data_IF_719030181924
#
_entry.id   IF_719030181924
#
_cell.length_a   1.000
_cell.length_b   1.000
_cell.length_c   1.000
_cell.angle_alpha   90.00
_cell.angle_beta   90.00
_cell.angle_gamma   90.00
#
_symmetry.space_group_name_H-M   'P 1'
#
loop_
_entity.id
_entity.type
_entity.pdbx_description
1 polymer ?
#
# COMPACT_ATOMS: atom_id res chain seq x y z
N UNK A 1 -8.90 -29.05 -17.71
CA UNK A 1 -7.90 -27.82 -17.44
C UNK A 1 -6.93 -27.89 -18.58
N UNK A 2 -6.45 -26.56 -19.21
CA UNK A 2 -5.40 -26.94 -19.89
C UNK A 2 -4.09 -26.11 -20.07
N UNK A 3 -2.84 -26.35 -19.71
CA UNK A 3 -2.25 -25.70 -18.68
C UNK A 3 -1.00 -24.97 -19.78
N UNK A 4 -0.23 -24.30 -19.62
CA UNK A 4 0.77 -23.58 -20.47
C UNK A 4 0.10 -23.14 -22.02
N UNK A 5 -1.07 -22.44 -22.05
CA UNK A 5 -2.27 -22.09 -22.88
C UNK A 5 -2.29 -20.75 -22.85
N UNK A 6 -1.59 -19.35 -23.22
CA UNK A 6 -2.05 -18.72 -23.73
C UNK A 6 -2.75 -17.78 -24.08
N UNK A 7 -3.88 -17.00 -24.33
CA UNK A 7 -4.70 -16.33 -25.21
C UNK A 7 -3.50 -15.37 -25.84
N UNK A 8 -3.55 -15.30 -27.15
CA UNK A 8 -2.61 -14.17 -27.84
C UNK A 8 -3.75 -13.65 -28.79
N UNK A 9 -5.39 -13.70 -29.25
CA UNK A 9 -6.22 -12.88 -29.47
C UNK A 9 -7.60 -13.36 -29.25
N UNK A 10 -8.59 -12.67 -29.08
CA UNK A 10 -9.91 -12.83 -29.24
C UNK A 10 -10.59 -12.71 -30.76
N UNK A 11 -11.30 -13.11 -30.68
CA UNK A 11 -12.16 -13.44 -32.64
C UNK A 11 -13.44 -12.95 -32.01
N UNK A 12 -13.75 -11.93 -32.26
CA UNK A 12 -15.73 -11.56 -31.75
C UNK A 12 -16.09 -10.60 -33.15
N UNK A 13 -17.75 -10.66 -33.36
CA UNK A 13 -18.44 -10.50 -34.18
C UNK A 13 -19.43 -9.78 -33.36
N UNK A 14 -20.11 -8.18 -33.83
CA UNK A 14 -21.26 -7.41 -32.68
C UNK A 14 -20.79 -7.44 -30.87
N UNK A 15 -21.70 -8.35 -30.82
CA UNK A 15 -21.63 -8.50 -29.08
C UNK A 15 -21.34 -9.40 -28.92
N UNK A 16 -21.00 -10.76 -29.62
CA UNK A 16 -20.61 -11.88 -29.25
C UNK A 16 -18.98 -12.52 -29.99
N UNK A 17 -17.90 -13.03 -28.42
CA UNK A 17 -17.09 -13.98 -28.84
C UNK A 17 -17.45 -14.96 -29.62
N UNK A 18 -16.61 -15.35 -30.74
CA UNK A 18 -16.64 -16.68 -31.68
C UNK A 18 -15.72 -17.56 -31.11
N UNK A 19 -14.32 -17.08 -30.73
CA UNK A 19 -13.15 -17.82 -30.60
C UNK A 19 -12.21 -17.26 -29.85
N UNK A 20 -11.38 -18.02 -29.06
CA UNK A 20 -10.36 -17.40 -28.31
C UNK A 20 -8.95 -18.02 -28.69
N UNK A 21 -8.14 -17.48 -29.46
CA UNK A 21 -6.55 -17.86 -30.20
C UNK A 21 -5.97 -18.00 -29.06
N UNK A 22 -5.13 -18.88 -29.59
CA UNK A 22 -3.66 -19.67 -28.89
C UNK A 22 -2.64 -19.81 -29.78
N UNK A 23 -1.44 -19.90 -29.06
CA UNK A 23 -0.42 -20.58 -30.15
C UNK A 23 -0.56 -21.39 -31.20
N UNK A 24 -0.85 -22.29 -30.79
CA UNK A 24 -1.13 -23.97 -31.18
C UNK A 24 -2.69 -24.41 -31.60
N UNK A 25 -4.03 -23.30 -31.12
CA UNK A 25 -5.10 -23.90 -31.23
C UNK A 25 -6.29 -22.63 -31.41
N UNK A 26 -7.49 -22.64 -31.29
CA UNK A 26 -8.29 -22.28 -31.48
C UNK A 26 -9.67 -22.78 -29.81
N UNK A 27 -10.66 -22.21 -29.17
CA UNK A 27 -11.18 -22.81 -28.08
C UNK A 27 -12.54 -21.70 -28.53
N UNK A 28 -13.55 -22.74 -29.01
CA UNK A 28 -14.37 -22.56 -29.42
C UNK A 28 -15.56 -22.80 -28.27
N UNK A 29 -16.41 -21.80 -27.51
CA UNK A 29 -17.20 -22.21 -26.42
C UNK A 29 -18.74 -21.23 -26.40
N UNK A 30 -20.05 -21.39 -25.70
CA UNK A 30 -21.28 -20.87 -26.10
C UNK A 30 -20.77 -19.26 -24.86
N UNK A 31 -20.18 -19.64 -23.89
CA UNK A 31 -20.11 -18.49 -22.92
C UNK A 31 -18.45 -18.69 -22.91
N UNK A 32 -17.99 -17.49 -22.44
CA UNK A 32 -16.69 -17.32 -21.94
C UNK A 32 -16.24 -16.00 -20.42
N UNK A 33 -15.83 -16.91 -20.01
CA UNK A 33 -15.57 -16.20 -18.38
C UNK A 33 -14.32 -15.31 -18.25
N UNK A 34 -13.75 -14.42 -17.71
CA UNK A 34 -12.37 -13.84 -17.53
C UNK A 34 -11.99 -13.80 -16.37
N UNK A 35 -11.44 -14.86 -15.70
CA UNK A 35 -11.15 -15.04 -14.48
C UNK A 35 -9.03 -14.61 -14.52
N UNK A 36 -8.50 -13.68 -15.17
CA UNK A 36 -7.27 -13.48 -15.66
C UNK A 36 -6.77 -13.19 -14.05
N UNK A 37 -7.34 -12.27 -12.93
CA UNK A 37 -6.79 -11.66 -11.99
C UNK A 37 -6.24 -10.08 -12.48
N UNK A 38 -5.21 -9.42 -11.68
CA UNK A 38 -4.89 -8.65 -11.90
C UNK A 38 -3.79 -8.19 -12.40
N UNK A 39 -2.73 -6.89 -11.79
CA UNK A 39 -1.46 -7.30 -12.70
C UNK A 39 -0.17 -7.09 -11.48
N UNK A 40 -0.82 -7.30 -10.66
CA UNK A 40 0.15 -7.63 -9.07
C UNK A 40 0.36 -8.77 -9.25
N UNK A 41 2.18 -8.84 -8.81
CA UNK A 41 2.44 -10.09 -8.70
C UNK A 41 2.37 -11.01 -10.03
N UNK A 42 3.43 -10.12 -10.93
CA UNK A 42 3.17 -10.74 -12.32
C UNK A 42 4.32 -11.78 -12.90
N UNK A 43 4.62 -12.30 -12.20
CA UNK A 43 5.25 -13.96 -11.79
C UNK A 43 4.51 -15.12 -11.59
N UNK A 44 3.36 -14.91 -11.20
CA UNK A 44 2.41 -15.70 -10.63
C UNK A 44 1.22 -15.76 -12.13
N UNK A 45 1.64 -15.13 -13.39
CA UNK A 45 0.58 -15.03 -14.61
C UNK A 45 -0.28 -13.66 -14.56
N UNK A 46 -0.45 -12.88 -13.88
CA UNK A 46 -1.48 -11.69 -13.40
C UNK A 46 -0.67 -10.98 -14.70
N UNK A 47 -1.23 -11.10 -15.66
CA UNK A 47 0.22 -9.93 -16.53
C UNK A 47 -0.51 -8.91 -16.83
N UNK A 48 -2.33 -8.81 -16.66
CA UNK A 48 -2.73 -7.73 -16.70
C UNK A 48 -3.14 -7.81 -18.38
N UNK A 49 -3.60 -8.73 -19.28
CA UNK A 49 -4.16 -8.96 -20.48
C UNK A 49 -5.40 -9.02 -20.19
N UNK A 50 -6.21 -9.23 -19.37
CA UNK A 50 -7.26 -9.41 -19.74
C UNK A 50 -7.90 -7.97 -19.55
N UNK A 51 -7.36 -6.91 -18.93
CA UNK A 51 -7.81 -5.79 -18.95
C UNK A 51 -7.32 -5.28 -20.56
N UNK A 52 -6.35 -5.23 -21.15
CA UNK A 52 -6.61 -5.23 -22.73
C UNK A 52 -7.13 -5.97 -23.43
N UNK A 53 -7.79 -6.73 -23.39
CA UNK A 53 -8.88 -7.67 -24.07
C UNK A 53 -10.13 -7.31 -24.18
N UNK A 54 -10.72 -6.70 -22.08
CA UNK A 54 -11.90 -6.05 -22.21
C UNK A 54 -11.91 -4.45 -22.59
N UNK A 55 -10.81 -4.01 -23.04
CA UNK A 55 -10.67 -3.02 -23.39
C UNK A 55 -10.55 -2.76 -24.95
N UNK A 56 -10.56 -4.01 -25.56
CA UNK A 56 -10.22 -4.21 -27.08
C UNK A 56 -11.83 -4.87 -27.39
N UNK A 57 -12.76 -5.41 -26.57
CA UNK A 57 -14.22 -5.82 -26.52
C UNK A 57 -15.22 -4.78 -26.59
N UNK A 58 -14.44 -3.16 -25.70
CA UNK A 58 -15.25 -1.90 -25.67
C UNK A 58 -15.59 -1.74 -24.21
N UNK A 59 -15.15 -2.38 -23.45
CA UNK A 59 -15.33 -1.78 -22.00
C UNK A 59 -14.41 -0.82 -21.26
N UNK A 60 -14.72 -0.30 -20.77
CA UNK A 60 -14.16 0.74 -19.76
C UNK A 60 -13.43 0.12 -18.41
N UNK A 61 -11.87 -0.38 -18.93
CA UNK A 61 -10.79 -0.66 -17.67
C UNK A 61 -10.92 0.99 -16.69
N UNK A 62 -11.29 1.13 -16.12
CA UNK A 62 -10.57 2.27 -14.99
C UNK A 62 -8.57 2.01 -15.07
N UNK A 63 -8.53 3.01 -14.07
CA UNK A 63 -6.77 3.24 -14.25
C UNK A 63 -6.61 2.11 -12.99
N UNK A 64 -5.46 1.51 -13.37
CA UNK A 64 -4.82 0.49 -12.51
C UNK A 64 -4.00 1.15 -11.41
N UNK A 65 -4.05 1.04 -10.53
CA UNK A 65 -2.80 1.03 -9.23
C UNK A 65 -2.11 -0.13 -8.57
N UNK A 66 -1.36 -0.32 -8.06
CA UNK A 66 -0.81 -1.24 -7.19
C UNK A 66 -1.84 -0.52 -5.58
N UNK A 67 -2.24 -1.69 -5.10
CA UNK A 67 -2.54 -1.53 -3.64
C UNK A 67 -2.04 -2.52 -2.58
N UNK A 68 -2.50 -2.43 -1.71
CA UNK A 68 -1.98 -2.63 -0.34
C UNK A 68 -0.13 -3.00 -0.74
N UNK A 69 0.17 -2.46 -0.90
CA UNK A 69 2.06 -1.73 -1.23
C UNK A 69 2.78 -1.22 -0.23
N UNK A 70 3.71 -1.89 -0.17
CA UNK A 70 4.71 -1.12 0.71
C UNK A 70 5.01 0.39 0.20
N UNK A 71 5.62 1.27 0.58
CA UNK A 71 5.38 2.54 0.62
C UNK A 71 7.44 3.18 0.50
N UNK A 72 8.16 3.82 -0.22
CA UNK A 72 9.34 4.23 -0.18
C UNK A 72 9.54 5.55 0.71
N UNK A 73 10.70 5.21 1.33
CA UNK A 73 10.91 7.18 2.17
C UNK A 73 11.89 7.20 1.68
N UNK A 74 12.32 8.46 1.83
CA UNK A 74 13.48 10.02 1.06
C UNK A 74 14.55 9.58 2.51
N UNK A 75 14.26 9.51 3.46
CA UNK A 75 15.19 9.37 4.54
C UNK A 75 15.78 8.21 4.81
N UNK A 76 17.06 8.80 4.47
CA UNK A 76 18.61 7.03 4.15
C UNK A 76 18.78 6.54 5.87
N UNK A 77 17.94 6.96 6.77
CA UNK A 77 18.24 6.55 8.16
C UNK A 77 17.01 5.18 8.01
N UNK A 78 16.15 5.32 7.78
CA UNK A 78 15.32 4.08 7.23
C UNK A 78 15.50 3.35 6.97
N UNK A 79 16.77 2.90 5.86
CA UNK A 79 17.49 1.29 6.11
C UNK A 79 18.40 0.79 7.29
N UNK A 80 18.60 1.93 8.21
CA UNK A 80 19.21 1.50 9.53
C UNK A 80 17.69 0.61 10.12
N UNK A 81 16.95 0.81 10.06
CA UNK A 81 16.26 0.08 10.86
C UNK A 81 15.43 -1.31 10.13
N UNK A 82 15.84 -1.50 8.79
CA UNK A 82 15.71 -2.81 7.71
C UNK A 82 15.06 -3.95 8.79
N UNK A 83 13.82 -4.27 8.67
CA UNK A 83 13.62 -5.69 9.49
C UNK A 83 13.51 -5.60 10.58
N UNK A 84 13.15 -4.18 11.48
CA UNK A 84 12.39 -3.75 12.75
C UNK A 84 11.38 -3.51 12.56
N UNK A 85 10.28 -4.73 13.27
CA UNK A 85 8.54 -4.05 13.43
C UNK A 85 8.16 -3.58 15.07
N UNK A 86 7.67 -2.79 14.28
CA UNK A 86 7.61 -1.75 15.84
C UNK A 86 5.19 -2.44 15.48
N UNK A 87 5.31 -2.45 16.64
CA UNK A 87 3.76 -2.74 17.55
C UNK A 87 3.21 -1.42 18.13
N UNK A 88 1.70 -1.63 18.06
CA UNK A 88 1.23 -0.36 19.02
C UNK A 88 1.34 1.16 18.67
N UNK A 89 1.91 1.32 16.94
CA UNK A 89 2.51 2.65 16.64
C UNK A 89 1.49 3.31 15.99
N UNK A 90 1.00 4.36 15.86
CA UNK A 90 -0.13 5.81 14.97
C UNK A 90 1.15 6.19 13.95
N UNK A 91 0.70 5.79 12.60
CA UNK A 91 1.02 6.09 11.31
C UNK A 91 -0.05 7.49 11.05
N UNK A 92 0.54 8.73 10.80
CA UNK A 92 -0.31 10.19 10.54
C UNK A 92 0.14 10.67 9.15
N UNK A 93 -1.03 10.76 7.96
CA UNK A 93 -0.75 10.86 7.27
C UNK A 93 -1.06 12.88 6.87
N UNK A 94 0.01 13.43 6.31
CA UNK A 94 -0.27 15.11 5.96
C UNK A 94 0.24 15.13 4.26
N UNK A 95 -0.09 16.20 4.08
CA UNK A 95 -0.27 16.93 2.52
C UNK A 95 -0.81 18.33 2.77
N UNK A 96 0.56 19.13 1.93
CA UNK A 96 0.22 20.66 2.74
C UNK A 96 0.35 21.19 4.04
N UNK A 97 0.77 20.42 4.99
CA UNK A 97 0.45 20.36 6.52
C UNK A 97 -0.62 19.99 7.51
N UNK A 98 -1.52 19.94 7.09
CA UNK A 98 -2.71 19.07 6.76
C UNK A 98 -3.18 17.42 6.94
N UNK A 99 -3.71 17.31 8.18
CA UNK A 99 -3.63 15.74 8.52
C UNK A 99 -4.71 15.20 7.84
N UNK A 100 -4.61 13.73 6.45
CA UNK A 100 -5.36 13.85 6.00
C UNK A 100 -5.72 12.39 6.42
N UNK A 101 -5.10 11.83 7.50
CA UNK A 101 -5.53 10.52 7.73
C UNK A 101 -4.68 9.71 8.82
N UNK A 102 -4.94 8.95 9.44
CA UNK A 102 -4.00 8.50 10.48
C UNK A 102 -4.95 6.70 10.43
N UNK A 103 -3.92 5.88 10.83
CA UNK A 103 -3.87 4.71 11.17
C UNK A 103 -2.99 4.30 12.50
N UNK A 104 -3.52 2.84 13.32
CA UNK A 104 -3.00 2.77 14.32
C UNK A 104 -2.70 0.84 14.33
N UNK A 105 -1.79 0.64 14.20
CA UNK A 105 -1.16 -0.87 14.39
C UNK A 105 0.11 -1.24 14.38
N UNK A 106 0.04 -2.16 13.52
CA UNK A 106 2.34 -2.73 13.30
C UNK A 106 2.69 -1.93 11.83
N UNK A 107 3.70 -1.59 11.92
CA UNK A 107 4.46 -0.84 10.68
C UNK A 107 5.97 -2.05 11.46
N UNK A 108 6.54 -2.17 9.85
CA UNK A 108 7.89 -2.71 9.49
C UNK A 108 8.75 -1.87 8.89
N UNK A 109 9.73 -1.47 9.58
CA UNK A 109 11.35 -1.17 8.36
C UNK A 109 11.49 -2.10 7.04
N UNK A 110 11.99 -1.41 5.92
CA UNK A 110 12.45 -2.43 5.13
C UNK A 110 13.64 -1.04 4.81
N UNK A 111 14.09 -2.11 3.51
CA UNK A 111 15.82 -1.40 3.19
C UNK A 111 15.46 -0.04 1.73
N UNK A 112 14.28 0.18 1.60
CA UNK A 112 13.36 0.95 0.76
C UNK A 112 12.31 2.20 1.96
N UNK A 113 11.64 1.57 2.71
CA UNK A 113 11.11 2.39 3.33
C UNK A 113 10.08 1.82 4.45
N UNK A 114 8.39 1.68 4.64
CA UNK A 114 7.85 1.23 5.08
C UNK A 114 7.17 -0.06 4.77
N UNK A 115 6.63 -1.39 5.67
CA UNK A 115 5.73 -1.95 5.11
C UNK A 115 4.95 -2.48 6.39
N UNK A 116 4.15 -3.57 6.72
CA UNK A 116 3.27 -4.11 7.32
C UNK A 116 1.90 -3.24 7.47
N UNK A 117 0.82 -3.98 8.18
CA UNK A 117 -0.29 -3.92 8.28
C UNK A 117 -0.91 -2.86 8.26
N UNK A 118 -0.89 -1.96 8.68
CA UNK A 118 -1.05 -0.52 8.70
C UNK A 118 -0.35 0.03 7.82
N UNK A 119 0.85 0.15 7.15
CA UNK A 119 0.89 0.61 5.58
C UNK A 119 0.55 0.23 4.76
N UNK A 120 0.38 -1.42 4.66
CA UNK A 120 -0.54 -1.70 3.42
C UNK A 120 -1.68 -0.90 3.77
N UNK A 121 -2.24 -1.55 4.74
CA UNK A 121 -3.83 -0.93 4.10
C UNK A 121 -4.20 0.82 3.92
N UNK A 122 -2.88 1.71 4.26
CA UNK A 122 -3.10 2.61 3.85
C UNK A 122 -2.87 3.28 2.64
N UNK A 123 -1.82 2.30 2.14
CA UNK A 123 -1.22 2.76 0.53
C UNK A 123 -1.82 3.26 -0.37
N UNK A 124 -3.37 2.46 -0.37
CA UNK A 124 -4.23 3.32 -1.62
C UNK A 124 -3.95 4.62 -1.35
N UNK A 125 -4.42 5.40 -0.35
CA UNK A 125 -4.80 6.93 0.15
C UNK A 125 -3.55 7.74 -0.04
N UNK A 126 -2.42 7.08 0.46
CA UNK A 126 -1.23 7.87 0.03
C UNK A 126 -1.00 7.84 -2.00
N UNK A 127 -1.43 6.64 -2.23
CA UNK A 127 -0.93 6.77 -3.65
C UNK A 127 -2.38 7.47 -4.38
N UNK A 128 -3.25 7.95 -3.78
CA UNK A 128 -3.97 8.72 -3.85
C UNK A 128 -3.52 10.44 -4.16
N UNK A 129 -3.47 10.93 -2.72
CA UNK A 129 -2.45 11.77 -2.44
C UNK A 129 -1.51 12.23 -3.26
N UNK A 130 -0.72 11.40 -3.76
CA UNK A 130 0.40 11.63 -4.76
C UNK A 130 0.07 11.98 -5.86
N UNK A 131 -1.46 11.73 -6.23
CA UNK A 131 -1.49 12.14 -8.08
C UNK A 131 -2.72 13.16 -7.49
N UNK A 132 -3.36 13.56 -6.61
CA UNK A 132 -4.43 14.51 -6.69
C UNK A 132 -3.83 15.67 -7.12
N UNK A 133 -2.75 16.29 -7.23
CA UNK A 133 -2.36 17.53 -7.52
C UNK A 133 -1.39 17.08 -8.83
N UNK A 134 -2.25 18.47 -10.06
CA UNK A 134 -1.45 18.58 -11.04
C UNK A 134 -0.32 18.97 -11.13
N UNK A 135 0.97 18.27 -12.07
CA UNK A 135 2.24 19.48 -12.21
C UNK A 135 1.57 20.29 -12.35
N UNK A 136 1.58 21.55 -11.91
CA UNK A 136 1.63 22.73 -11.88
C UNK A 136 3.24 23.00 -11.88
N UNK A 137 4.00 22.47 -13.04
CA UNK A 137 5.33 22.91 -13.34
C UNK A 137 5.85 22.50 -14.27
N UNK A 138 5.41 22.75 -15.61
CA UNK A 138 6.18 22.93 -16.95
C UNK A 138 6.72 24.41 -17.38
N UNK A 139 7.74 24.82 -16.74
CA UNK A 139 8.73 25.99 -16.82
C UNK A 139 10.50 25.43 -16.70
N UNK A 140 10.45 24.69 -15.88
CA UNK A 140 11.89 24.43 -15.36
C UNK A 140 12.80 23.08 -15.54
N UNK A 141 11.86 22.41 -15.81
CA UNK A 141 12.73 21.16 -16.00
C UNK A 141 12.76 20.22 -14.59
N UNK A 142 12.40 20.43 -13.71
CA UNK A 142 12.54 19.85 -12.35
C UNK A 142 10.57 19.40 -12.22
N UNK A 143 10.54 18.18 -11.87
CA UNK A 143 9.56 17.65 -11.51
C UNK A 143 9.35 17.67 -9.80
N UNK A 144 8.53 18.92 -9.80
CA UNK A 144 8.31 19.06 -8.21
C UNK A 144 7.07 17.74 -7.34
N UNK A 145 7.97 16.90 -7.11
CA UNK A 145 7.05 15.93 -6.52
C UNK A 145 6.47 16.50 -5.43
N UNK A 146 4.46 15.45 -5.30
CA UNK A 146 3.90 16.33 -4.30
C UNK A 146 4.30 15.28 -3.13
N UNK A 147 4.99 16.70 -1.48
CA UNK A 147 5.50 15.92 -1.03
C UNK A 147 4.13 15.43 0.24
N UNK A 148 4.16 14.35 0.67
CA UNK A 148 3.17 13.73 1.28
C UNK A 148 4.52 13.07 2.94
N UNK A 149 3.91 13.75 3.55
CA UNK A 149 4.66 13.73 4.89
C UNK A 149 3.66 12.44 5.50
N UNK A 150 4.79 11.57 6.61
CA UNK A 150 4.44 10.82 7.66
C UNK A 150 4.75 11.31 8.86
N UNK A 151 4.29 10.95 9.73
CA UNK A 151 4.99 10.68 11.10
C UNK A 151 4.43 9.63 11.79
N UNK A 152 5.54 9.16 12.17
CA UNK A 152 5.47 8.12 13.02
C UNK A 152 4.84 8.55 14.60
N UNK A 153 3.85 8.06 14.96
CA UNK A 153 4.05 8.15 16.67
C UNK A 153 4.42 7.01 17.02
N UNK A 154 5.72 6.67 18.45
CA UNK A 154 5.98 5.73 18.74
C UNK A 154 5.61 5.14 20.05
N UNK A 155 4.59 6.23 20.76
CA UNK A 155 3.93 5.68 21.59
C UNK A 155 2.52 6.70 21.76
N UNK A 156 1.19 6.05 20.84
CA UNK A 156 0.32 6.88 20.76
C UNK A 156 -0.91 6.89 21.85
N UNK A 157 -0.51 5.72 22.85
CA UNK A 157 -1.04 5.23 24.35
C UNK A 157 -0.71 6.27 25.16
N UNK A 158 -0.08 7.11 24.92
CA UNK A 158 0.90 8.42 26.08
C UNK A 158 0.45 9.55 25.63
N UNK A 159 -0.18 10.57 25.93
CA UNK A 159 0.14 11.76 25.59
C UNK A 159 1.01 12.31 26.08
N UNK A 160 1.57 13.62 25.41
CA UNK A 160 2.85 14.31 25.80
C UNK A 160 3.64 14.76 26.86
N UNK A 161 2.02 14.84 27.76
CA UNK A 161 2.98 15.27 29.28
C UNK A 161 3.29 13.72 30.18
N UNK A 162 1.87 12.48 29.48
CA UNK A 162 2.55 11.49 30.28
C UNK A 162 3.49 10.84 29.90
N UNK A 163 4.02 11.29 28.57
CA UNK A 163 5.58 10.77 28.32
C UNK A 163 6.58 11.05 28.70
N UNK A 164 6.25 12.38 28.79
CA UNK A 164 7.13 13.65 29.69
C UNK A 164 7.94 12.65 30.97
N UNK A 165 6.55 12.67 31.37
CA UNK A 165 6.70 12.22 32.85
C UNK A 165 7.05 10.49 32.80
N UNK A 166 7.46 10.37 32.28
CA UNK A 166 7.84 8.87 31.77
C UNK A 166 9.07 8.79 31.35
N UNK A 167 9.56 9.65 30.85
CA UNK A 167 10.99 9.88 30.70
C UNK A 167 11.56 10.66 31.68
N UNK A 168 11.16 11.78 32.36
CA UNK A 168 11.88 12.22 33.19
C UNK A 168 11.97 10.60 34.32
N UNK A 169 11.04 9.68 34.55
CA UNK A 169 10.96 8.74 35.54
C UNK A 169 12.16 7.69 34.96
N UNK A 170 12.18 7.62 33.81
CA UNK A 170 13.56 6.47 33.06
C UNK A 170 14.91 7.34 33.52
N UNK A 171 15.14 8.76 33.30
CA UNK A 171 16.12 9.62 33.12
C UNK A 171 16.75 9.54 35.44
N UNK A 172 16.04 9.28 35.93
CA UNK A 172 16.25 9.52 37.17
C UNK A 172 17.03 8.37 37.30
N UNK A 173 16.21 7.24 36.88
CA UNK A 173 16.66 5.83 37.11
C UNK A 173 18.40 5.69 36.56
N UNK A 174 18.19 6.12 35.45
CA UNK A 174 19.71 6.06 35.10
C UNK A 174 20.80 7.27 34.79
N UNK A 175 20.42 8.33 36.29
CA UNK A 175 20.96 9.76 35.68
C UNK A 175 22.43 9.65 36.03
N UNK A 176 22.98 8.44 36.49
CA UNK A 176 24.90 8.52 35.87
C UNK A 176 25.06 8.34 34.91
N UNK A 177 24.17 7.58 33.72
CA UNK A 177 24.59 6.26 32.54
C UNK A 177 24.64 7.94 31.40
N UNK A 178 25.23 7.56 29.78
CA UNK A 178 25.05 8.68 29.25
C UNK A 178 23.74 8.28 28.49
N UNK A 179 23.03 9.52 27.70
CA UNK A 179 22.02 9.53 27.22
C UNK A 179 21.63 8.22 26.48
N UNK A 180 22.43 8.10 25.44
CA UNK A 180 22.05 6.56 24.48
C UNK A 180 21.90 5.41 25.36
N UNK A 181 22.22 5.15 26.57
CA UNK A 181 21.83 3.72 27.58
C UNK A 181 20.35 3.99 28.10
N UNK A 182 20.11 5.28 28.00
CA UNK A 182 19.03 5.34 29.09
C UNK A 182 17.63 5.29 28.30
N UNK A 183 17.29 4.68 26.97
CA UNK A 183 16.16 4.65 25.90
C UNK A 183 15.86 3.36 25.98
N UNK A 184 16.77 2.30 26.93
CA UNK A 184 16.74 1.03 26.30
C UNK A 184 15.08 0.53 26.74
N UNK A 185 14.62 0.91 27.78
CA UNK A 185 13.74 0.59 28.86
C UNK A 185 12.14 1.44 27.89
N UNK A 186 12.27 2.19 26.69
CA UNK A 186 11.82 2.57 26.20
C UNK A 186 11.18 2.62 24.81
N UNK A 187 12.42 1.95 24.07
CA UNK A 187 12.87 1.93 22.94
C UNK A 187 13.39 0.71 22.15
N UNK A 188 12.81 0.04 21.52
CA UNK A 188 13.98 -1.51 20.33
C UNK A 188 15.49 -0.67 20.44
N UNK A 189 16.82 -1.83 20.43
CA UNK A 189 17.57 -1.48 20.13
C UNK A 189 18.11 -0.78 19.12
N UNK A 190 17.65 -1.27 17.84
CA UNK A 190 17.73 -0.83 16.93
C UNK A 190 17.29 0.50 15.78
N UNK A 191 16.26 0.93 17.08
CA UNK A 191 15.62 2.33 17.26
C UNK A 191 16.56 3.65 17.82
N UNK A 192 17.20 2.85 18.72
CA UNK A 192 17.98 4.00 19.39
C UNK A 192 19.21 5.03 18.82
N UNK A 193 20.03 4.49 18.18
CA UNK A 193 20.81 5.40 17.75
C UNK A 193 20.04 6.15 16.76
N UNK A 194 19.01 5.96 15.77
CA UNK A 194 18.14 6.90 14.94
C UNK A 194 18.30 8.13 15.83
N UNK A 195 17.03 7.64 16.67
CA UNK A 195 16.50 8.87 17.94
C UNK A 195 17.58 9.42 18.25
N UNK A 196 18.49 9.04 19.33
CA UNK A 196 19.73 9.76 19.47
C UNK A 196 20.28 10.91 18.74
N UNK A 197 20.59 10.48 17.17
CA UNK A 197 21.34 11.22 16.34
C UNK A 197 19.52 12.32 15.76
N UNK A 198 19.17 11.77 15.66
CA UNK A 198 17.60 12.99 15.45
C UNK A 198 17.49 13.96 16.50
N UNK A 199 17.60 13.12 18.13
CA UNK A 199 17.29 14.01 18.97
C UNK A 199 18.45 15.37 19.17
N UNK A 200 19.63 15.83 18.40
CA UNK A 200 20.25 16.31 18.75
C UNK A 200 20.89 16.71 19.91
N UNK A 201 20.83 15.38 20.96
CA UNK A 201 21.38 15.09 22.20
C UNK A 201 22.50 14.33 22.14
N UNK A 202 23.37 15.17 22.34
CA UNK A 202 25.24 13.82 22.59
C UNK A 202 25.24 13.06 23.26
N UNK A 203 25.48 11.54 22.09
CA UNK A 203 25.85 10.40 22.75
C UNK A 203 25.93 10.23 24.15
N UNK A 204 26.78 10.49 24.19
CA UNK A 204 27.81 10.67 26.14
C UNK A 204 27.09 11.48 26.52
N UNK A 205 26.18 12.02 26.53
CA UNK A 205 25.82 13.24 27.31
C UNK A 205 25.10 12.50 28.94
N UNK A 206 25.65 12.95 30.12
CA UNK A 206 25.16 12.10 31.15
C UNK A 206 23.42 12.99 31.11
N UNK A 207 22.48 11.86 31.53
CA UNK A 207 20.78 12.00 31.96
C UNK A 207 20.81 13.15 32.62
N UNK A 208 21.48 13.32 33.46
CA UNK A 208 21.38 14.15 34.75
C UNK A 208 21.95 15.96 34.17
N UNK A 209 22.44 16.08 32.48
CA UNK A 209 23.11 17.30 32.22
C UNK A 209 21.47 17.60 31.35
N UNK A 210 20.71 16.51 30.56
CA UNK A 210 19.94 16.71 29.52
C UNK A 210 18.57 17.79 30.17
N UNK A 211 18.60 19.07 29.37
CA UNK A 211 17.84 19.91 29.70
C UNK A 211 16.62 19.71 29.29
N UNK A 212 15.57 20.70 30.15
CA UNK A 212 14.20 20.62 29.94
C UNK A 212 13.72 20.55 28.35
N UNK A 213 14.40 21.43 27.60
CA UNK A 213 14.35 21.52 26.30
C UNK A 213 14.75 20.55 25.45
N UNK A 214 15.67 19.96 25.41
CA UNK A 214 16.24 18.55 25.04
C UNK A 214 14.88 17.65 25.12
N UNK A 215 14.56 17.28 26.71
CA UNK A 215 13.76 16.63 26.79
C UNK A 215 12.35 16.51 26.12
N UNK A 216 11.94 17.88 25.80
CA UNK A 216 10.73 18.12 25.34
C UNK A 216 11.24 18.00 23.85
N UNK A 217 12.09 18.02 23.21
CA UNK A 217 12.40 18.00 21.67
C UNK A 217 12.39 16.45 21.68
N UNK A 218 12.68 15.57 22.79
CA UNK A 218 12.59 14.54 22.21
C UNK A 218 11.04 13.62 22.93
N UNK A 219 10.81 14.26 23.46
CA UNK A 219 9.09 13.87 23.56
C UNK A 219 8.24 14.43 21.83
N UNK A 220 8.45 15.22 21.44
CA UNK A 220 8.16 15.68 20.20
C UNK A 220 9.00 14.68 19.21
N UNK A 221 9.99 14.73 18.88
CA UNK A 221 10.53 13.62 17.91
C UNK A 221 9.75 11.79 18.10
N UNK A 222 9.39 11.46 19.73
CA UNK A 222 8.89 10.38 19.75
C UNK A 222 6.97 10.19 19.12
N UNK A 223 6.85 11.55 18.98
CA UNK A 223 5.44 11.07 19.15
C UNK A 223 4.88 11.86 17.56
N UNK A 224 6.02 12.28 16.85
CA UNK A 224 6.25 12.79 15.28
C UNK A 224 7.65 12.14 15.06
N UNK A 225 7.73 11.18 14.60
CA UNK A 225 9.17 10.84 13.98
C UNK A 225 8.87 10.96 12.33
N UNK A 226 9.27 11.68 12.12
CA UNK A 226 8.95 12.94 10.45
C UNK A 226 9.35 11.83 9.56
N UNK A 227 8.40 11.61 8.12
CA UNK A 227 9.46 11.04 7.16
C UNK A 227 8.39 11.68 6.24
N UNK A 228 9.41 11.45 4.72
CA UNK A 228 8.84 11.99 3.77
C UNK A 228 8.63 10.88 2.88
N UNK A 229 8.01 10.41 1.98
CA UNK A 229 7.54 9.70 0.96
C UNK A 229 7.92 10.39 -0.50
N UNK A 230 8.56 9.12 -1.46
CA UNK A 230 8.86 9.83 -2.66
C UNK A 230 7.89 8.70 -3.44
N UNK A 231 6.88 7.91 -3.12
CA UNK A 231 6.10 6.73 -3.77
C UNK A 231 5.95 5.92 -3.22
N UNK A 232 4.97 5.09 -4.04
CA UNK A 232 4.68 3.30 -3.24
C UNK A 232 5.57 2.62 -4.18
N UNK A 233 5.49 1.25 -3.99
CA UNK A 233 6.23 0.27 -5.17
C UNK A 233 5.25 0.10 -6.11
N UNK A 234 5.93 -0.56 -7.07
CA UNK A 234 5.37 -0.74 -7.84
C UNK A 234 4.26 -2.61 -8.14
N UNK A 235 3.69 -2.73 -9.01
CA UNK A 235 2.80 -3.63 -9.00
C UNK A 235 3.81 -4.99 -8.88
N UNK A 236 5.20 -5.14 -8.99
CA UNK A 236 5.78 -6.48 -8.31
C UNK A 236 6.12 -6.46 -6.94
N UNK A 237 5.10 -5.70 -6.04
CA UNK A 237 5.32 -5.73 -4.55
C UNK A 237 4.01 -5.45 -4.17
N UNK A 238 2.73 -5.51 -5.35
CA UNK A 238 1.24 -4.91 -5.02
C UNK A 238 0.71 -6.29 -4.42
N UNK A 239 0.19 -6.39 -3.62
CA UNK A 239 -0.60 -7.70 -3.18
C UNK A 239 -1.34 -7.80 -3.90
N UNK A 240 -2.42 -6.66 -4.40
CA UNK A 240 -3.71 -6.50 -5.08
C UNK A 240 -3.86 -5.33 -6.31
N UNK A 241 -4.15 -5.28 -7.22
CA UNK A 241 -4.65 -4.18 -8.19
C UNK A 241 -6.06 -3.24 -7.80
N UNK A 242 -5.78 -2.09 -7.51
CA UNK A 242 -6.85 -1.27 -7.56
C UNK A 242 -7.32 -0.60 -8.87
N UNK A 243 -8.71 -0.85 -9.14
CA UNK A 243 -8.90 0.06 -10.42
C UNK A 243 -9.75 -1.88 -11.33
N UNK A 244 -10.42 -1.75 -12.20
CA UNK A 244 -9.89 -2.59 -13.35
C UNK A 244 -11.58 -2.60 -14.05
N UNK A 245 -12.07 -3.50 -14.39
CA UNK A 245 -13.72 -3.10 -15.34
C UNK A 245 -14.54 -2.56 -14.60
N UNK A 246 -15.06 -1.43 -15.01
CA UNK A 246 -16.37 -0.66 -14.77
C UNK A 246 -17.42 -1.70 -14.38
N UNK A 247 -17.98 -1.66 -12.84
CA UNK A 247 -18.79 -2.30 -12.12
C UNK A 247 -20.17 -1.55 -12.79
N UNK A 248 -20.04 -0.80 -13.50
CA UNK A 248 -21.50 0.20 -14.78
C UNK A 248 -21.71 -0.99 -15.46
N UNK A 249 -20.62 -1.56 -16.37
CA UNK A 249 -20.18 -2.75 -17.60
C UNK A 249 -20.97 -4.00 -17.10
N UNK A 250 -20.83 -4.16 -15.71
CA UNK A 250 -21.41 -5.74 -15.45
C UNK A 250 -22.70 -5.54 -14.81
N UNK A 251 -23.07 -6.84 -15.21
CA UNK A 251 -24.69 -7.06 -14.02
C UNK A 251 -24.36 -7.64 -12.84
N UNK A 252 -24.77 -7.18 -11.82
CA UNK A 252 -24.32 -7.42 -10.39
C UNK A 252 -24.93 -8.48 -9.76
N UNK A 253 -26.15 -9.12 -10.94
CA UNK A 253 -26.66 -10.53 -10.56
C UNK A 253 -25.98 -11.89 -10.88
N UNK A 254 -25.07 -11.23 -12.21
CA UNK A 254 -25.02 -12.48 -13.29
C UNK A 254 -23.80 -12.67 -13.72
N UNK A 255 -23.05 -11.47 -13.25
CA UNK A 255 -21.28 -11.45 -13.63
C UNK A 255 -21.22 -11.17 -15.05
N UNK A 256 -22.26 -10.88 -15.80
CA UNK A 256 -22.48 -10.88 -17.43
C UNK A 256 -21.78 -9.53 -17.22
N UNK A 257 -21.39 -9.28 -18.41
CA UNK A 257 -20.89 -7.73 -19.36
C UNK A 257 -22.12 -7.67 -20.21
N UNK A 258 -22.66 -6.51 -20.09
CA UNK A 258 -23.52 -5.81 -20.47
C UNK A 258 -23.17 -5.41 -21.66
N UNK A 259 -21.86 -5.46 -22.52
CA UNK A 259 -21.65 -4.73 -23.70
C UNK A 259 -21.51 -6.34 -24.78
N UNK A 260 -20.83 -7.38 -24.18
CA UNK A 260 -20.58 -8.48 -25.00
C UNK A 260 -21.47 -9.92 -24.38
N UNK A 261 -22.45 -10.11 -25.17
CA UNK A 261 -23.27 -11.14 -24.79
C UNK A 261 -23.00 -12.20 -23.92
N UNK A 262 -22.12 -13.24 -24.91
CA UNK A 262 -21.27 -14.25 -24.28
C UNK A 262 -20.17 -14.19 -23.31
N UNK A 263 -20.29 -12.94 -22.57
CA UNK A 263 -18.67 -12.73 -21.74
C UNK A 263 -18.94 -12.22 -20.26
N UNK A 264 -18.74 -13.16 -19.43
CA UNK A 264 -18.66 -12.64 -17.47
C UNK A 264 -17.30 -12.47 -17.54
N UNK A 265 -17.26 -11.37 -16.36
CA UNK A 265 -15.99 -11.23 -15.16
C UNK A 265 -16.27 -12.21 -14.14
N UNK A 266 -14.66 -12.46 -13.67
CA UNK A 266 -14.73 -12.58 -12.27
C UNK A 266 -13.58 -12.65 -11.53
N UNK A 267 -12.99 -12.14 -10.35
CA UNK A 267 -11.89 -11.72 -9.38
C UNK A 267 -11.58 -10.45 -9.48
N UNK A 268 -10.44 -10.08 -9.30
CA UNK A 268 -9.85 -9.21 -9.44
C UNK A 268 -9.56 -8.19 -10.88
N UNK A 269 -10.49 -8.79 -11.95
CA UNK A 269 -10.17 -8.22 -12.99
C UNK A 269 -11.22 -7.06 -13.02
N UNK A 270 -12.29 -7.15 -12.17
CA UNK A 270 -13.24 -6.10 -11.64
C UNK A 270 -12.85 -5.34 -11.21
N UNK A 271 -13.22 -3.62 -11.18
CA UNK A 271 -13.18 -3.16 -10.12
C UNK A 271 -13.39 -2.91 -8.73
N UNK A 272 -13.07 -4.26 -8.04
CA UNK A 272 -13.11 -3.96 -6.65
C UNK A 272 -12.28 -4.69 -6.13
N UNK A 273 -12.22 -3.75 -5.09
CA UNK A 273 -10.33 -4.05 -4.17
C UNK A 273 -11.23 -4.12 -2.75
N UNK A 274 -10.63 -5.29 -1.89
CA UNK A 274 -10.71 -5.16 -0.27
C UNK A 274 -9.37 -4.77 0.29
N UNK A 275 -9.93 -4.65 1.73
CA UNK A 275 -8.20 -4.25 3.24
C UNK A 275 -8.22 -5.95 2.85
N UNK A 276 -6.44 -6.25 3.36
CA UNK A 276 -6.03 -7.44 4.15
C UNK A 276 -6.74 -8.44 4.93
N UNK A 277 -6.83 -9.57 4.89
CA UNK A 277 -7.45 -10.32 5.72
C UNK A 277 -8.55 -11.40 4.77
N UNK A 278 -8.44 -11.47 3.63
CA UNK A 278 -9.14 -12.72 3.11
C UNK A 278 -9.86 -11.79 2.11
N UNK A 279 -10.28 -10.83 2.69
CA UNK A 279 -11.82 -10.05 1.59
C UNK A 279 -11.34 -10.16 0.26
N UNK A 280 -10.22 -10.45 -0.35
CA UNK A 280 -10.10 -9.94 -2.04
C UNK A 280 -10.39 -11.45 -2.58
N UNK A 281 -10.23 -12.63 -1.86
CA UNK A 281 -10.08 -13.95 -2.10
C UNK A 281 -11.42 -14.02 -1.88
N UNK A 282 -12.20 -13.55 -0.95
CA UNK A 282 -13.97 -13.72 -1.04
C UNK A 282 -14.57 -13.44 -1.92
N UNK A 283 -14.07 -12.11 -2.30
CA UNK A 283 -14.55 -11.14 -3.63
C UNK A 283 -14.14 -12.13 -4.97
N UNK A 284 -12.99 -12.93 -5.20
CA UNK A 284 -12.79 -13.99 -6.17
C UNK A 284 -13.90 -15.01 -5.94
N UNK A 285 -13.85 -16.02 -4.76
CA UNK A 285 -14.67 -16.90 -4.78
C UNK A 285 -16.40 -16.56 -5.56
N UNK A 286 -16.88 -15.08 -4.54
CA UNK A 286 -18.56 -15.17 -4.88
C UNK A 286 -18.54 -14.34 -6.17
N UNK A 287 -17.64 -13.71 -6.92
CA UNK A 287 -17.75 -13.45 -8.59
C UNK A 287 -17.74 -15.26 -9.18
N UNK A 288 -16.93 -15.31 -8.81
CA UNK A 288 -16.48 -16.86 -9.52
C UNK A 288 -17.43 -17.90 -9.57
N UNK A 289 -18.44 -18.19 -9.04
CA UNK A 289 -18.98 -19.08 -8.36
C UNK A 289 -20.51 -18.30 -9.08
N UNK A 290 -21.01 -17.14 -8.76
CA UNK A 290 -22.16 -16.59 -9.72
C UNK A 290 -21.26 -16.23 -11.41
N UNK A 291 -20.94 -15.91 -11.24
CA UNK A 291 -20.10 -15.76 -12.86
C UNK A 291 -20.73 -17.33 -13.59
N UNK A 292 -20.11 -18.49 -12.94
CA UNK A 292 -19.96 -19.78 -13.46
C UNK A 292 -21.80 -20.37 -13.55
N UNK A 293 -22.41 -20.52 -12.80
CA UNK A 293 -23.25 -20.77 -12.12
C UNK A 293 -24.86 -19.98 -13.53
N UNK A 294 -24.37 -18.85 -13.71
CA UNK A 294 -25.18 -18.19 -14.85
C UNK A 294 -24.65 -18.49 -16.57
N UNK A 295 -23.51 -18.55 -16.35
CA UNK A 295 -22.98 -19.49 -17.75
C UNK A 295 -23.56 -20.65 -18.42
N UNK A 296 -23.85 -21.06 -17.79
CA UNK A 296 -24.46 -22.54 -17.50
C UNK A 296 -26.00 -22.62 -18.08
N UNK A 297 -26.93 -21.19 -17.94
CA UNK A 297 -27.90 -21.30 -17.59
C UNK A 297 -28.54 -20.63 -19.72
#
# INVERSE_FOLDING_TARGET
IIYNSEIVGIDYQGREIRKLILKNREIVAKNYIFCTGGKSYPLTGSTGNGFKWANNLGHHVKELYPALVPIKIKESWVKELQGLSLENVEINVFQKDKKRYSAFGECLFTHFGLSGPIILGISKKIGELLRNEEIKSVEDGIKQFNTVKISLDLKPALDSEKLDKRIQRDFRKYQNKSFKNCLNDLLPRKLIPVIVKLSNIAPEKRVNNVTKEERCNLVKLLKNLEMTTNGLLGFDSAIITSGGISLKEIDDKTMRSKIIDNLFFAGEIIDIDGPTGGFNLQVCWSTGCLAGENAVK
#
